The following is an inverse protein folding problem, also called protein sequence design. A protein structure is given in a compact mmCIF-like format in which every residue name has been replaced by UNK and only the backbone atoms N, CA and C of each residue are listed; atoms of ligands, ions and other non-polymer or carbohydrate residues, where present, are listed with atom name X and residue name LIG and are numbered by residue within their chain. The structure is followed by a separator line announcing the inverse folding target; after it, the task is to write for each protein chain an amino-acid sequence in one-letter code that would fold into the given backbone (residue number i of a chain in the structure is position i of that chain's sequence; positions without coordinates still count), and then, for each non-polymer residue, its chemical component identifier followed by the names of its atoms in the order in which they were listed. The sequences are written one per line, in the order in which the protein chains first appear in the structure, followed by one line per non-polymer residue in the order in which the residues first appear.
data_IF_788055645923
#
_entry.id   IF_788055645923
#
_cell.length_a   1.000
_cell.length_b   1.000
_cell.length_c   1.000
_cell.angle_alpha   90.00
_cell.angle_beta   90.00
_cell.angle_gamma   90.00
#
_symmetry.space_group_name_H-M   'P 1'
#
loop_
_entity.id
_entity.type
_entity.pdbx_description
1 polymer ?
#
# COMPACT_ATOMS: atom_id res chain seq x y z
N UNK A 1 3.77 11.47 11.80
CA UNK A 1 3.70 10.21 12.57
C UNK A 1 5.14 10.40 13.31
N UNK A 2 5.94 11.31 12.87
CA UNK A 2 7.11 11.03 13.75
C UNK A 2 7.06 11.60 15.15
N UNK A 3 6.45 12.98 14.82
CA UNK A 3 6.29 13.83 16.20
C UNK A 3 5.01 13.29 17.33
N UNK A 4 4.24 12.30 16.76
CA UNK A 4 3.34 11.27 18.21
C UNK A 4 4.34 10.59 18.79
N UNK A 5 5.22 9.54 17.77
CA UNK A 5 6.19 8.55 17.91
C UNK A 5 7.18 9.12 19.38
N UNK A 6 7.70 10.45 19.02
CA UNK A 6 8.58 10.61 19.71
C UNK A 6 8.13 11.25 21.39
N UNK A 7 7.18 11.74 21.26
CA UNK A 7 6.39 12.05 21.95
C UNK A 7 5.73 11.19 23.44
N UNK A 8 5.70 10.20 22.63
CA UNK A 8 4.84 8.53 23.16
C UNK A 8 6.19 8.21 23.83
N UNK A 9 7.31 8.25 23.06
CA UNK A 9 8.82 7.59 23.93
C UNK A 9 9.13 8.29 25.22
N UNK A 10 9.04 9.64 24.50
CA UNK A 10 9.34 10.48 25.94
C UNK A 10 8.25 10.47 26.98
N UNK A 11 7.52 10.32 26.80
CA UNK A 11 6.28 10.28 28.02
C UNK A 11 6.00 8.76 28.51
N UNK A 12 6.77 7.91 27.84
CA UNK A 12 6.97 6.32 28.80
C UNK A 12 8.46 6.73 29.10
N UNK A 13 9.34 7.35 28.81
CA UNK A 13 10.67 7.51 29.43
C UNK A 13 10.59 8.09 31.22
N UNK A 14 9.72 9.23 31.02
CA UNK A 14 9.43 10.10 32.26
C UNK A 14 8.66 9.31 33.42
N UNK A 15 8.11 8.24 32.92
CA UNK A 15 6.76 7.65 33.70
C UNK A 15 7.84 6.59 34.00
N UNK A 16 8.63 5.53 33.67
CA UNK A 16 9.67 5.10 33.79
C UNK A 16 10.96 5.59 34.98
N UNK A 17 10.63 6.52 35.49
CA UNK A 17 11.96 7.30 35.98
C UNK A 17 13.41 7.42 35.23
N UNK A 18 13.20 7.03 34.06
CA UNK A 18 14.87 7.44 33.12
C UNK A 18 14.85 9.04 32.96
N UNK A 19 15.73 9.57 33.43
CA UNK A 19 16.24 10.93 33.27
C UNK A 19 17.25 11.00 32.49
N UNK A 20 17.86 10.13 31.90
CA UNK A 20 19.48 10.12 31.33
C UNK A 20 19.79 9.56 29.92
N UNK A 21 20.54 9.73 29.41
CA UNK A 21 21.25 9.12 27.92
C UNK A 21 20.89 8.08 27.67
N UNK A 22 21.10 7.01 28.77
CA UNK A 22 20.45 5.83 28.64
C UNK A 22 19.30 5.30 27.94
N UNK A 23 18.57 6.22 27.93
CA UNK A 23 17.42 5.99 27.07
C UNK A 23 17.42 5.94 25.47
N UNK A 24 18.43 6.52 25.31
CA UNK A 24 19.01 6.98 23.76
C UNK A 24 18.67 5.93 22.86
N UNK A 25 19.88 4.46 23.62
CA UNK A 25 19.55 3.66 22.36
C UNK A 25 18.52 2.98 22.06
N UNK A 26 17.40 2.79 23.77
CA UNK A 26 16.36 1.89 23.54
C UNK A 26 15.04 3.04 22.72
N UNK A 27 15.14 4.38 22.76
CA UNK A 27 14.65 5.04 21.86
C UNK A 27 14.50 4.71 20.15
N UNK A 28 16.16 4.82 19.73
CA UNK A 28 16.73 4.43 18.44
C UNK A 28 16.48 3.04 18.39
N UNK A 29 16.49 2.20 19.15
CA UNK A 29 16.24 0.90 18.55
C UNK A 29 14.70 0.38 18.30
N UNK A 30 14.06 1.10 19.15
CA UNK A 30 12.09 0.77 19.08
C UNK A 30 12.29 1.88 17.72
N UNK A 31 12.68 3.38 17.39
CA UNK A 31 11.90 3.98 16.50
C UNK A 31 12.41 3.06 14.97
N UNK A 32 13.73 2.71 15.17
CA UNK A 32 14.56 1.31 13.96
C UNK A 32 13.15 0.52 13.62
N UNK A 33 12.81 -0.03 14.67
CA UNK A 33 12.01 -1.44 14.14
C UNK A 33 10.75 -0.77 13.92
N UNK A 34 10.11 0.61 14.49
CA UNK A 34 8.92 0.88 14.24
C UNK A 34 9.15 1.89 12.83
N UNK A 35 9.55 2.11 12.47
CA UNK A 35 10.09 2.21 10.89
C UNK A 35 10.23 0.96 9.76
N UNK A 36 10.89 0.29 10.19
CA UNK A 36 10.67 -1.19 9.47
C UNK A 36 9.28 -1.76 9.77
N UNK A 37 8.87 -1.76 10.23
CA UNK A 37 7.57 -2.46 10.74
C UNK A 37 6.57 -1.43 9.62
N UNK A 38 6.50 -0.51 9.86
CA UNK A 38 5.89 0.77 8.90
C UNK A 38 6.18 0.35 7.35
N UNK A 39 7.19 0.49 6.98
CA UNK A 39 7.56 -0.06 5.65
C UNK A 39 7.60 -1.35 4.89
N UNK A 40 7.02 -2.33 5.93
CA UNK A 40 6.66 -3.62 5.52
C UNK A 40 5.24 -3.94 5.51
N UNK A 41 4.46 -3.21 6.10
CA UNK A 41 2.77 -2.65 6.04
C UNK A 41 2.23 -1.69 5.33
N UNK A 42 2.65 -1.02 4.55
CA UNK A 42 2.61 0.17 3.85
C UNK A 42 1.68 -0.44 2.68
N UNK A 43 1.68 -1.15 1.97
CA UNK A 43 0.78 -1.75 1.06
C UNK A 43 -0.31 -2.45 1.58
N UNK A 44 -0.43 -2.87 2.88
CA UNK A 44 -1.66 -3.56 3.52
C UNK A 44 -2.22 -3.00 4.01
N UNK A 45 -2.14 -1.47 4.31
CA UNK A 45 -2.90 -0.52 4.90
C UNK A 45 -3.35 0.54 3.91
N UNK A 46 -2.96 0.70 2.84
CA UNK A 46 -3.83 1.68 1.50
C UNK A 46 -5.16 0.21 1.06
N UNK A 47 -4.55 -0.95 1.25
CA UNK A 47 -5.91 -1.81 0.62
C UNK A 47 -6.67 -1.69 1.81
N UNK A 48 -6.73 -1.64 2.74
CA UNK A 48 -7.43 -1.92 3.84
C UNK A 48 -8.35 -0.82 4.07
N UNK A 49 -7.85 0.74 3.79
CA UNK A 49 -8.29 2.06 4.03
C UNK A 49 -9.19 1.98 2.96
N UNK A 50 -8.85 1.75 1.73
CA UNK A 50 -9.63 2.46 0.43
C UNK A 50 -10.63 1.33 0.44
N UNK A 51 -10.90 0.35 1.18
CA UNK A 51 -12.35 -0.73 0.88
C UNK A 51 -11.88 -1.81 -0.46
N UNK A 52 -10.58 -1.78 -1.26
CA UNK A 52 -9.98 -2.08 -2.38
C UNK A 52 -10.44 -3.61 -2.74
N UNK A 53 -11.32 -4.36 -3.05
CA UNK A 53 -11.70 -5.78 -3.82
C UNK A 53 -10.21 -6.39 -4.31
N UNK A 54 -9.77 -7.12 -3.86
CA UNK A 54 -8.47 -7.69 -4.96
C UNK A 54 -9.21 -8.83 -5.54
N UNK A 55 -9.21 -8.61 -6.94
CA UNK A 55 -9.70 -9.43 -7.76
C UNK A 55 -8.61 -10.38 -8.35
N UNK A 56 -9.07 -11.75 -8.83
CA UNK A 56 -8.70 -13.14 -9.45
C UNK A 56 -9.50 -13.17 -10.68
N UNK A 57 -8.78 -13.50 -11.40
CA UNK A 57 -8.91 -13.80 -12.68
C UNK A 57 -10.68 -14.92 -12.84
N UNK A 58 -11.14 -15.13 -11.80
CA UNK A 58 -12.47 -16.06 -11.80
C UNK A 58 -13.82 -14.48 -11.48
N UNK A 59 -12.96 -13.74 -10.90
CA UNK A 59 -13.99 -12.18 -10.56
C UNK A 59 -14.35 -11.14 -11.32
N UNK A 60 -13.19 -11.12 -12.03
CA UNK A 60 -13.20 -9.90 -12.95
C UNK A 60 -12.19 -10.55 -14.15
N UNK A 61 -12.44 -11.60 -14.95
CA UNK A 61 -11.13 -12.38 -15.87
C UNK A 61 -11.09 -11.30 -17.11
N UNK A 62 -11.61 -10.26 -17.12
CA UNK A 62 -11.62 -9.11 -18.77
C UNK A 62 -10.64 -8.43 -18.09
N UNK A 63 -10.37 -7.78 -16.48
CA UNK A 63 -9.82 -6.41 -16.35
C UNK A 63 -8.44 -7.59 -15.91
N UNK A 64 -8.50 -8.62 -15.24
CA UNK A 64 -7.18 -9.30 -15.13
C UNK A 64 -6.26 -9.71 -16.29
N UNK A 65 -7.31 -10.26 -17.51
CA UNK A 65 -6.41 -10.66 -18.39
C UNK A 65 -5.96 -8.89 -19.42
N UNK A 66 -6.63 -8.25 -19.48
CA UNK A 66 -5.63 -6.77 -19.96
C UNK A 66 -4.50 -6.78 -19.05
N UNK A 67 -4.58 -6.68 -17.66
CA UNK A 67 -3.20 -6.37 -17.15
C UNK A 67 -1.94 -7.52 -17.24
N UNK A 68 -2.52 -8.77 -17.30
CA UNK A 68 -1.52 -9.81 -17.68
C UNK A 68 -1.33 -9.76 -18.64
N UNK A 69 -1.60 -9.27 -20.03
CA UNK A 69 -1.47 -8.87 -21.45
C UNK A 69 -0.12 -7.91 -21.44
N UNK A 70 -0.70 -6.71 -20.74
CA UNK A 70 0.24 -5.60 -20.55
C UNK A 70 1.71 -6.12 -19.59
N UNK A 71 1.28 -7.01 -18.60
CA UNK A 71 2.70 -7.01 -18.15
C UNK A 71 3.26 -8.40 -18.49
N UNK A 72 3.07 -9.34 -19.60
CA UNK A 72 3.62 -10.13 -20.21
C UNK A 72 4.41 -9.60 -21.45
N UNK A 73 3.57 -8.69 -22.30
CA UNK A 73 4.44 -7.09 -22.92
C UNK A 73 5.49 -6.75 -22.56
N UNK A 74 5.61 -6.12 -21.12
CA UNK A 74 6.33 -5.34 -20.06
C UNK A 74 7.57 -6.80 -19.79
N UNK A 75 7.20 -7.78 -19.83
CA UNK A 75 8.54 -8.74 -19.46
C UNK A 75 8.52 -8.38 -17.50
N UNK A 76 7.40 -7.84 -16.75
CA UNK A 76 7.10 -7.37 -15.70
C UNK A 76 6.43 -8.67 -14.84
N UNK A 77 6.62 -8.67 -13.86
CA UNK A 77 5.69 -9.74 -12.71
C UNK A 77 4.45 -9.31 -12.90
N UNK A 78 3.26 -10.28 -12.48
CA UNK A 78 1.90 -9.68 -12.46
C UNK A 78 1.69 -9.20 -11.41
N UNK A 79 1.38 -7.79 -11.05
CA UNK A 79 0.61 -6.88 -9.76
C UNK A 79 -0.72 -7.85 -9.45
N UNK A 80 -0.77 -7.43 -8.01
CA UNK A 80 -2.41 -7.79 -7.42
C UNK A 80 -3.51 -6.41 -8.06
N UNK A 81 -4.09 -6.75 -8.52
CA UNK A 81 -5.09 -6.31 -9.29
C UNK A 81 -6.37 -5.91 -8.48
N UNK A 82 -7.02 -4.80 -8.07
CA UNK A 82 -7.98 -4.38 -6.99
C UNK A 82 -9.12 -3.67 -8.15
N UNK A 83 -10.77 -3.75 -7.09
CA UNK A 83 -11.27 -2.58 -7.59
C UNK A 83 -12.07 -2.11 -6.49
N UNK A 84 -11.67 -0.56 -6.42
CA UNK A 84 -12.78 0.67 -5.67
C UNK A 84 -13.59 0.46 -5.89
N UNK A 85 -14.84 0.50 -4.61
CA UNK A 85 -16.04 1.51 -5.09
C UNK A 85 -16.54 2.56 -4.92
N UNK A 86 -15.82 3.28 -6.07
CA UNK A 86 -16.17 4.99 -6.32
C UNK A 86 -16.30 5.11 -7.46
N UNK A 87 -17.20 5.71 -7.55
CA UNK A 87 -18.02 6.80 -9.14
C UNK A 87 -16.86 7.31 -9.55
N UNK A 88 -15.91 8.50 -9.13
CA UNK A 88 -14.78 9.53 -9.66
C UNK A 88 -14.01 8.32 -10.47
N UNK A 89 -13.97 8.63 -11.88
CA UNK A 89 -12.73 8.41 -12.69
C UNK A 89 -11.53 8.04 -12.32
N UNK A 90 -10.71 6.79 -11.59
CA UNK A 90 -9.53 7.07 -11.44
C UNK A 90 -9.05 5.61 -11.32
N UNK A 91 -7.48 5.48 -11.38
CA UNK A 91 -6.44 3.90 -11.02
C UNK A 91 -5.61 4.41 -10.66
N UNK A 92 -4.77 3.94 -9.78
CA UNK A 92 -3.96 4.09 -9.31
C UNK A 92 -2.37 3.18 -8.57
N UNK A 93 -1.75 2.92 -9.04
CA UNK A 93 -0.36 1.70 -8.92
C UNK A 93 0.28 2.18 -7.69
N UNK A 94 0.43 1.39 -6.91
CA UNK A 94 1.33 1.23 -5.82
C UNK A 94 2.36 0.06 -5.42
N UNK A 95 3.23 -0.29 -4.55
CA UNK A 95 4.22 -0.71 -4.18
C UNK A 95 5.09 -0.73 -4.30
N UNK A 96 6.04 -1.14 -2.81
CA UNK A 96 7.49 -1.05 -2.73
C UNK A 96 8.31 -1.30 -3.76
N UNK A 97 8.12 -2.85 -4.48
CA UNK A 97 8.99 -3.40 -5.48
C UNK A 97 7.99 -3.60 -6.32
N UNK A 98 8.60 -4.38 -7.71
CA UNK A 98 7.50 -5.04 -8.69
C UNK A 98 6.99 -6.20 -8.11
N UNK A 99 7.31 -7.03 -7.44
CA UNK A 99 6.82 -8.22 -7.01
C UNK A 99 5.61 -7.97 -5.93
N UNK A 100 5.65 -7.10 -5.00
CA UNK A 100 4.48 -6.38 -4.11
C UNK A 100 3.74 -5.01 -4.57
N UNK A 101 3.32 -5.16 -5.97
CA UNK A 101 3.27 -4.03 -6.61
C UNK A 101 1.61 -4.27 -7.05
N UNK A 102 0.62 -3.77 -7.03
CA UNK A 102 -0.83 -3.53 -6.91
C UNK A 102 -1.21 -2.29 -7.65
N UNK A 103 -2.47 -2.88 -8.81
CA UNK A 103 -2.83 -1.58 -9.37
C UNK A 103 -4.76 -1.53 -8.88
N UNK A 104 -4.72 -0.65 -8.36
CA UNK A 104 -6.81 -0.37 -7.69
C UNK A 104 -7.28 0.24 -9.56
N UNK A 105 -8.79 -0.16 -9.74
CA UNK A 105 -9.39 0.66 -10.41
C UNK A 105 -10.27 1.40 -9.96
N UNK A 106 -11.04 1.92 -10.48
CA UNK A 106 -12.25 2.22 -9.71
C UNK A 106 -13.58 2.04 -10.42
N UNK A 107 -14.91 2.08 -9.67
CA UNK A 107 -15.84 1.55 -10.63
C UNK A 107 -16.09 2.51 -11.48
N UNK A 108 -15.49 3.73 -10.81
CA UNK A 108 -15.85 4.48 -12.14
C UNK A 108 -15.16 4.48 -13.25
N UNK A 109 -14.14 4.12 -13.31
CA UNK A 109 -13.25 4.39 -14.74
C UNK A 109 -13.22 3.20 -15.40
N UNK A 110 -14.03 1.75 -14.70
CA UNK A 110 -14.23 0.89 -15.78
C UNK A 110 -15.27 0.90 -16.37
N UNK A 111 -16.68 1.65 -15.96
CA UNK A 111 -17.82 2.50 -16.48
C UNK A 111 -17.64 3.30 -17.82
N UNK A 112 -16.83 4.04 -17.66
CA UNK A 112 -16.30 5.63 -18.49
C UNK A 112 -15.18 4.88 -19.55
N UNK A 113 -14.20 4.26 -19.64
CA UNK A 113 -13.05 3.51 -20.32
C UNK A 113 -13.50 2.03 -21.00
N UNK A 114 -13.25 2.11 -22.25
CA UNK A 114 -13.22 0.67 -22.91
C UNK A 114 -11.81 0.29 -22.41
N UNK A 115 -11.37 -0.98 -23.23
CA UNK A 115 -10.30 -2.07 -22.94
C UNK A 115 -9.14 -1.26 -23.70
N UNK A 116 -9.21 -0.54 -24.66
CA UNK A 116 -7.94 -0.23 -25.72
C UNK A 116 -7.76 1.25 -24.44
N UNK A 117 -8.47 1.99 -24.18
CA UNK A 117 -8.14 3.17 -23.63
C UNK A 117 -7.56 2.79 -21.88
N UNK A 118 -8.22 1.67 -21.27
CA UNK A 118 -7.12 0.98 -20.25
C UNK A 118 -6.37 0.64 -20.46
N UNK A 119 -5.19 0.49 -21.97
CA UNK A 119 -4.36 -0.31 -21.95
C UNK A 119 -3.30 0.87 -22.61
N UNK A 120 -3.88 1.90 -23.13
CA UNK A 120 -3.03 3.13 -23.53
C UNK A 120 -2.25 4.34 -23.22
#
# INVERSE_FOLDING_TARGET
MGSLTAFVIYAVALYLGYTSVGIIPIAVGISLISVWGSFYNSDKIVLTMTGAKVIDHDTAPQLFNLVHEITIASGMPMPKVAIVEDDAPNAFATGRDPEHAVIAFTTGILRVMDREQLQG
#
